data_IF_389949594026
#
_entry.id   IF_389949594026
#
_cell.length_a   1.000
_cell.length_b   1.000
_cell.length_c   1.000
_cell.angle_alpha   90.00
_cell.angle_beta   90.00
_cell.angle_gamma   90.00
#
_symmetry.space_group_name_H-M   'P 1'
#
loop_
_entity.id
_entity.type
_entity.pdbx_description
1 polymer ?
#
# COMPACT_ATOMS: atom_id res chain seq x y z
N UNK A 1 13.35 -12.47 -3.64
CA UNK A 1 12.91 -12.87 -2.49
C UNK A 1 13.25 -14.27 -1.93
N UNK A 2 12.93 -14.89 -2.85
CA UNK A 2 13.27 -17.01 -2.17
C UNK A 2 14.99 -16.30 -2.40
N UNK A 3 15.64 -16.76 -3.48
CA UNK A 3 17.15 -16.30 -3.26
C UNK A 3 17.72 -15.33 -2.23
N UNK A 4 17.35 -14.72 -1.82
CA UNK A 4 17.27 -13.48 -0.80
C UNK A 4 17.47 -14.17 0.30
N UNK A 5 16.29 -14.31 1.02
CA UNK A 5 16.46 -15.31 2.09
C UNK A 5 17.13 -16.57 2.54
N UNK A 6 17.65 -17.45 1.35
CA UNK A 6 18.27 -18.42 1.14
C UNK A 6 19.76 -18.13 1.15
N UNK A 7 20.08 -17.17 0.56
CA UNK A 7 21.71 -16.78 0.61
C UNK A 7 22.12 -15.82 1.48
N UNK A 8 21.23 -14.79 1.61
CA UNK A 8 21.54 -13.26 2.17
C UNK A 8 21.21 -12.76 4.19
N UNK A 9 19.84 -13.56 4.04
CA UNK A 9 19.20 -13.41 5.44
C UNK A 9 20.20 -14.09 6.66
N UNK A 10 19.97 -13.66 7.74
CA UNK A 10 20.90 -13.83 8.93
C UNK A 10 22.42 -13.78 8.40
N UNK A 11 23.03 -13.54 7.73
CA UNK A 11 24.51 -12.98 7.27
C UNK A 11 25.05 -12.17 7.80
N UNK A 12 24.20 -11.22 8.78
CA UNK A 12 24.76 -9.84 9.26
C UNK A 12 23.83 -9.63 10.15
N UNK A 13 24.15 -9.39 11.32
CA UNK A 13 23.26 -8.81 13.12
C UNK A 13 23.38 -7.40 12.82
N UNK A 14 22.76 -6.67 13.19
CA UNK A 14 22.55 -4.78 13.46
C UNK A 14 22.12 -5.10 14.85
N UNK A 15 22.86 -3.69 15.69
CA UNK A 15 22.60 -3.56 17.22
C UNK A 15 21.51 -3.21 17.27
N UNK A 16 20.55 -3.72 18.04
CA UNK A 16 19.09 -3.83 18.90
C UNK A 16 19.31 -2.57 19.73
N UNK A 17 18.29 -1.39 19.20
CA UNK A 17 18.34 -0.28 19.84
C UNK A 17 16.93 0.34 20.43
N UNK A 18 16.13 -0.59 20.17
CA UNK A 18 14.77 -0.38 20.73
C UNK A 18 13.69 -2.25 21.37
N UNK A 19 13.13 -2.04 21.94
CA UNK A 19 12.74 -3.61 22.54
C UNK A 19 11.15 -3.80 21.62
N UNK A 20 10.81 -2.67 20.25
CA UNK A 20 10.11 -2.96 19.66
C UNK A 20 10.69 -2.69 17.97
N UNK A 21 10.63 -4.10 17.69
CA UNK A 21 11.63 -4.42 16.21
C UNK A 21 10.59 -4.86 14.99
N UNK A 22 10.68 -4.53 13.88
CA UNK A 22 9.91 -4.52 13.22
C UNK A 22 10.92 -4.38 11.40
N UNK A 23 10.44 -5.94 10.56
CA UNK A 23 10.81 -5.11 9.14
C UNK A 23 9.46 -4.58 8.32
N UNK A 24 9.71 -3.81 7.81
CA UNK A 24 8.35 -3.00 6.66
C UNK A 24 8.81 -3.91 5.58
N UNK A 25 7.89 -4.81 4.95
CA UNK A 25 7.91 -5.22 3.99
C UNK A 25 7.23 -5.19 2.98
N UNK A 26 7.43 -4.93 1.70
CA UNK A 26 6.77 -4.74 0.27
C UNK A 26 6.48 -2.94 0.11
N UNK A 27 7.08 -1.92 0.74
CA UNK A 27 7.29 -0.87 0.47
C UNK A 27 8.28 -0.62 -0.72
N UNK A 28 8.49 0.38 -1.27
CA UNK A 28 9.42 0.84 -2.29
C UNK A 28 9.72 2.43 -2.64
N UNK A 29 9.31 3.08 -1.32
CA UNK A 29 9.51 4.74 -1.33
C UNK A 29 9.40 5.20 -2.16
N UNK A 30 8.09 5.00 -2.89
CA UNK A 30 7.77 5.57 -4.24
C UNK A 30 7.30 7.56 -3.87
N UNK A 31 8.00 8.01 -4.63
CA UNK A 31 8.03 9.74 -4.10
C UNK A 31 8.55 10.07 -2.33
N UNK A 32 9.18 8.83 -1.91
CA UNK A 32 9.61 9.09 -0.31
C UNK A 32 8.33 8.51 0.75
N UNK A 33 7.57 7.83 0.06
CA UNK A 33 6.35 6.87 0.93
C UNK A 33 6.73 6.23 2.24
N UNK A 34 8.22 5.24 2.37
CA UNK A 34 9.09 5.12 2.83
C UNK A 34 9.65 6.23 4.37
N UNK A 35 10.08 6.72 4.00
CA UNK A 35 11.23 8.28 4.42
C UNK A 35 9.69 8.70 5.29
N UNK A 36 8.06 8.68 4.98
CA UNK A 36 7.08 9.20 5.62
C UNK A 36 6.45 8.19 6.88
N UNK A 37 6.57 6.96 6.42
CA UNK A 37 6.28 6.43 7.01
C UNK A 37 7.46 6.21 8.53
N UNK A 38 8.48 6.11 8.19
CA UNK A 38 9.53 5.68 9.13
C UNK A 38 9.58 6.74 9.98
N UNK A 39 9.30 8.56 9.53
CA UNK A 39 8.34 9.40 10.86
C UNK A 39 7.61 8.89 11.93
N UNK A 40 6.11 7.81 11.51
CA UNK A 40 5.79 7.31 12.35
C UNK A 40 6.48 6.22 13.23
N UNK A 41 7.29 5.53 12.95
CA UNK A 41 7.86 4.39 13.64
C UNK A 41 8.76 5.20 14.40
N UNK A 42 9.61 6.22 14.21
CA UNK A 42 10.43 6.93 15.10
C UNK A 42 9.85 7.78 16.27
N UNK A 43 8.38 8.17 16.19
CA UNK A 43 7.84 8.56 17.27
C UNK A 43 7.14 7.10 17.35
N UNK A 44 6.89 6.46 17.54
CA UNK A 44 6.13 5.58 18.20
C UNK A 44 7.53 4.35 19.11
N UNK A 45 8.62 4.92 18.54
CA UNK A 45 9.96 4.34 19.25
C UNK A 45 10.15 3.03 18.64
N UNK A 46 9.48 2.03 17.62
CA UNK A 46 9.56 1.41 17.08
C UNK A 46 10.85 1.60 15.94
N UNK A 47 12.04 0.40 16.02
CA UNK A 47 13.37 0.13 15.01
C UNK A 47 12.64 -0.60 14.15
N UNK A 48 12.92 0.09 12.96
CA UNK A 48 12.91 -0.72 11.49
C UNK A 48 14.17 -1.21 11.66
N UNK A 49 14.01 -2.86 11.69
CA UNK A 49 15.71 -3.36 10.99
C UNK A 49 15.89 -3.65 9.85
N UNK A 50 14.77 -3.24 8.71
CA UNK A 50 14.64 -3.49 7.57
C UNK A 50 13.59 -3.12 6.76
N UNK A 51 13.57 -2.41 6.01
CA UNK A 51 12.72 -2.02 4.59
C UNK A 51 13.08 -2.69 3.70
N UNK A 52 11.98 -3.51 3.07
CA UNK A 52 12.08 -4.31 1.92
C UNK A 52 11.28 -3.81 0.99
N UNK A 53 11.99 -2.80 0.23
CA UNK A 53 13.19 -2.36 -0.02
C UNK A 53 13.35 -1.12 -0.24
N UNK A 54 12.44 0.24 0.01
CA UNK A 54 12.22 1.39 0.20
C UNK A 54 13.21 2.08 1.11
N UNK A 55 14.29 2.82 -0.01
CA UNK A 55 15.39 3.45 0.87
C UNK A 55 15.85 2.63 1.90
N UNK A 56 15.96 1.23 1.56
CA UNK A 56 16.39 0.11 2.52
C UNK A 56 18.24 0.54 1.98
N UNK A 57 19.26 -0.28 2.49
CA UNK A 57 20.35 -0.62 2.39
C UNK A 57 20.42 -1.94 2.14
N UNK A 58 21.56 -2.65 1.66
CA UNK A 58 21.95 -4.42 1.50
C UNK A 58 22.27 -4.91 2.42
N UNK A 59 23.11 -4.29 3.41
CA UNK A 59 23.41 -4.96 4.76
C UNK A 59 22.18 -4.95 5.37
N UNK A 60 20.98 -3.60 5.98
CA UNK A 60 19.72 -3.88 6.59
C UNK A 60 19.22 -5.18 6.30
N UNK A 61 19.11 -5.63 4.91
CA UNK A 61 18.51 -6.83 4.80
C UNK A 61 19.01 -7.94 4.75
N UNK A 62 20.28 -8.16 5.49
CA UNK A 62 20.80 -9.23 5.48
C UNK A 62 20.63 -9.53 7.00
N UNK A 63 19.95 -8.93 7.46
CA UNK A 63 19.43 -8.34 9.02
C UNK A 63 18.17 -8.92 9.61
N UNK A 64 17.12 -8.72 8.54
CA UNK A 64 16.11 -9.32 9.22
C UNK A 64 15.34 -10.40 9.70
N UNK A 65 15.97 -11.42 9.94
CA UNK A 65 16.17 -12.39 11.22
C UNK A 65 15.94 -11.78 12.66
N UNK A 66 16.46 -10.75 12.69
CA UNK A 66 16.41 -10.44 14.19
C UNK A 66 14.95 -9.45 14.44
N UNK A 67 14.10 -8.85 13.56
CA UNK A 67 13.27 -8.05 13.94
C UNK A 67 11.91 -9.32 14.56
N UNK A 68 11.26 -8.49 15.34
CA UNK A 68 10.05 -9.29 16.28
C UNK A 68 8.73 -9.18 15.39
N UNK A 69 8.20 -8.50 14.49
CA UNK A 69 7.40 -8.26 13.59
C UNK A 69 7.43 -7.69 12.10
N UNK A 70 7.08 -9.11 11.25
CA UNK A 70 6.73 -8.40 9.88
C UNK A 70 5.93 -7.88 9.58
N UNK A 71 5.43 -6.46 9.36
CA UNK A 71 4.77 -5.43 8.62
C UNK A 71 5.02 -5.20 7.21
N UNK A 72 3.63 -5.72 6.73
CA UNK A 72 3.77 -6.55 5.47
C UNK A 72 2.65 -5.20 4.42
N UNK A 73 2.49 -4.42 3.43
CA UNK A 73 2.37 -3.94 2.77
C UNK A 73 2.15 -4.43 1.28
N UNK A 74 2.89 -4.23 -0.13
CA UNK A 74 2.14 -5.40 -1.14
C UNK A 74 2.85 -6.61 -0.67
N UNK A 75 2.01 -7.36 -0.46
CA UNK A 75 1.58 -9.15 -0.34
C UNK A 75 2.04 -9.37 -1.51
N UNK A 76 1.74 -9.39 -2.67
CA UNK A 76 1.76 -9.74 -4.13
C UNK A 76 3.13 -9.89 -4.50
N UNK A 77 4.16 -8.72 -4.18
CA UNK A 77 5.87 -8.72 -4.11
C UNK A 77 6.22 -9.45 -3.30
N UNK A 78 5.67 -9.20 -1.83
CA UNK A 78 6.96 -9.00 -0.84
C UNK A 78 6.72 -10.14 -0.06
N UNK A 79 5.26 -10.81 -0.09
CA UNK A 79 4.42 -11.74 1.33
C UNK A 79 5.32 -13.23 1.02
N UNK A 80 5.93 -13.66 0.13
CA UNK A 80 6.95 -14.60 -0.30
C UNK A 80 8.11 -14.98 0.83
N UNK A 81 8.76 -13.57 1.44
CA UNK A 81 9.53 -13.61 1.99
C UNK A 81 9.31 -13.60 3.08
N UNK A 82 8.19 -12.77 3.60
CA UNK A 82 7.77 -12.96 4.68
C UNK A 82 6.85 -13.67 5.68
N UNK A 83 6.94 -14.82 4.83
CA UNK A 83 6.13 -16.10 4.93
C UNK A 83 7.16 -17.10 5.23
N UNK A 84 8.15 -16.97 4.22
CA UNK A 84 9.29 -17.76 5.19
C UNK A 84 10.33 -16.87 6.06
N UNK A 85 10.45 -15.74 6.88
CA UNK A 85 10.71 -15.40 7.44
C UNK A 85 10.14 -16.14 8.76
N UNK A 86 8.68 -16.22 8.90
CA UNK A 86 7.51 -16.80 9.45
C UNK A 86 7.83 -18.25 10.04
N UNK A 87 8.00 -19.19 8.94
CA UNK A 87 8.28 -20.35 8.42
C UNK A 87 10.16 -20.55 9.69
N UNK A 88 10.84 -19.92 8.94
CA UNK A 88 12.04 -20.30 9.18
C UNK A 88 12.55 -19.73 10.67
N UNK A 89 12.09 -18.54 11.28
CA UNK A 89 12.92 -17.80 12.46
C UNK A 89 11.51 -17.28 13.71
N UNK A 90 10.38 -17.89 13.02
CA UNK A 90 8.95 -17.54 14.34
C UNK A 90 8.54 -16.01 13.70
N UNK A 91 8.57 -15.50 12.52
CA UNK A 91 8.37 -13.61 13.28
C UNK A 91 7.11 -13.83 12.81
N UNK A 92 6.23 -13.42 13.00
CA UNK A 92 4.87 -13.33 12.47
C UNK A 92 4.88 -12.05 11.69
N UNK A 93 3.77 -12.88 10.35
CA UNK A 93 3.14 -11.86 9.34
C UNK A 93 2.22 -10.59 9.70
N UNK A 94 2.00 -9.31 9.48
CA UNK A 94 0.88 -9.01 9.94
C UNK A 94 0.66 -7.64 8.48
N UNK A 95 -0.46 -8.21 7.88
CA UNK A 95 -1.17 -7.39 6.40
C UNK A 95 -1.63 -6.12 6.54
N UNK A 96 -1.07 -4.83 6.14
CA UNK A 96 -1.97 -3.91 6.83
C UNK A 96 -1.85 -3.04 5.39
N UNK A 97 -3.01 -1.88 5.35
CA UNK A 97 -2.82 -0.89 3.70
C UNK A 97 -1.96 0.02 4.82
N UNK A 98 -0.73 0.60 4.01
CA UNK A 98 -0.37 1.74 4.32
C UNK A 98 -0.63 3.14 3.53
N UNK A 99 -1.69 2.77 2.43
CA UNK A 99 -2.55 3.95 1.82
C UNK A 99 -3.70 3.62 2.27
N UNK A 100 -4.74 5.27 2.49
CA UNK A 100 -6.08 5.29 2.91
C UNK A 100 -5.94 6.04 4.01
N UNK A 101 -6.15 7.21 4.79
CA UNK A 101 -6.51 7.64 5.72
C UNK A 101 -7.02 7.21 7.30
N UNK A 102 -8.09 5.95 6.92
CA UNK A 102 -8.19 5.30 8.58
C UNK A 102 -7.33 4.00 7.83
N UNK A 103 -7.14 3.53 6.95
CA UNK A 103 -6.35 2.35 6.57
C UNK A 103 -5.02 2.57 7.46
N UNK A 104 -4.48 3.30 7.73
CA UNK A 104 -3.27 3.68 8.12
C UNK A 104 -3.50 3.59 9.63
N UNK A 105 -4.14 4.28 10.33
CA UNK A 105 -4.61 4.13 11.48
C UNK A 105 -5.05 2.86 12.01
N UNK A 106 -6.01 2.13 11.18
CA UNK A 106 -6.00 0.58 11.22
C UNK A 106 -4.64 0.22 11.54
N UNK A 107 -3.35 0.04 10.41
CA UNK A 107 -2.26 -0.16 10.54
C UNK A 107 -1.65 0.03 12.03
N UNK A 108 -1.39 0.93 12.29
CA UNK A 108 -1.02 1.57 13.41
C UNK A 108 -1.47 0.98 14.75
N UNK A 109 -2.64 1.06 14.52
CA UNK A 109 -3.49 0.45 15.96
C UNK A 109 -3.11 -1.16 16.20
N UNK A 110 -3.17 -2.24 15.15
CA UNK A 110 -2.88 -3.43 14.75
C UNK A 110 -0.97 -3.62 15.20
N UNK A 111 -0.12 -2.39 14.55
CA UNK A 111 1.36 -2.64 14.97
C UNK A 111 1.54 -2.46 16.53
N UNK A 112 0.91 -1.19 16.70
CA UNK A 112 0.80 -0.74 18.62
C UNK A 112 0.35 -1.97 19.46
N UNK A 113 -0.61 -2.87 19.11
CA UNK A 113 -1.52 -3.96 19.52
C UNK A 113 -0.61 -4.85 20.07
N UNK A 114 0.40 -5.28 18.99
CA UNK A 114 1.32 -6.66 18.92
C UNK A 114 2.65 -6.07 19.65
N UNK A 115 2.88 -4.80 20.21
CA UNK A 115 3.90 -4.21 21.22
C UNK A 115 3.39 -3.36 22.51
N UNK A 116 2.42 -3.69 22.56
CA UNK A 116 1.32 -3.04 23.86
C UNK A 116 1.92 -1.78 24.12
N UNK A 117 1.98 -1.20 22.73
CA UNK A 117 2.04 0.72 22.99
C UNK A 117 0.56 1.47 22.40
N UNK A 118 -0.25 0.74 22.67
CA UNK A 118 -1.73 1.38 21.94
C UNK A 118 -1.64 3.07 22.50
N UNK A 119 -1.58 3.34 23.36
CA UNK A 119 -1.57 4.92 24.36
C UNK A 119 -0.95 5.79 22.84
N UNK A 120 0.46 5.14 22.75
CA UNK A 120 1.43 5.88 21.77
C UNK A 120 0.73 6.10 20.79
N UNK A 121 0.38 4.83 19.89
CA UNK A 121 -0.95 4.77 18.37
C UNK A 121 -1.78 6.24 18.73
N UNK A 122 -2.92 5.23 19.56
CA UNK A 122 -4.21 6.50 19.84
C UNK A 122 -3.26 7.95 19.67
N UNK A 123 -2.51 8.55 20.28
CA UNK A 123 -1.88 9.68 20.43
C UNK A 123 -1.39 10.47 19.17
N UNK A 124 -0.50 9.03 18.70
CA UNK A 124 0.31 9.63 16.76
C UNK A 124 -1.18 9.78 15.95
N UNK A 125 -2.10 8.90 16.64
CA UNK A 125 -3.57 8.86 15.52
C UNK A 125 -4.35 10.40 15.11
N UNK A 126 -4.62 10.92 16.75
CA UNK A 126 -5.19 12.28 17.12
C UNK A 126 -4.30 13.42 16.59
N UNK A 127 -2.86 13.25 16.52
CA UNK A 127 -1.99 14.14 16.01
C UNK A 127 -2.65 14.15 14.91
N UNK A 128 -1.93 13.26 13.97
CA UNK A 128 -2.41 13.29 12.57
C UNK A 128 -4.31 13.32 11.89
N UNK A 129 -4.91 13.31 12.77
CA UNK A 129 -6.25 13.72 12.76
C UNK A 129 -6.22 14.89 12.36
N UNK A 130 -5.96 15.41 13.56
CA UNK A 130 -6.04 17.07 13.93
C UNK A 130 -5.60 17.41 12.75
N UNK A 131 -4.20 17.37 11.73
CA UNK A 131 -3.76 18.59 10.97
C UNK A 131 -4.28 17.66 9.59
N UNK A 132 -4.78 16.60 9.59
CA UNK A 132 -4.72 16.01 7.55
C UNK A 132 -6.45 16.08 7.79
N UNK A 133 -7.11 16.10 8.31
CA UNK A 133 -8.34 15.56 8.59
C UNK A 133 -9.29 17.09 8.01
N UNK A 134 -9.31 17.52 8.46
CA UNK A 134 -10.08 18.65 7.55
C UNK A 134 -9.25 19.49 5.88
N UNK A 135 -8.48 18.86 5.79
CA UNK A 135 -8.00 18.96 4.13
C UNK A 135 -8.62 17.87 3.33
N UNK A 136 -8.55 16.44 4.20
CA UNK A 136 -8.85 15.52 3.67
C UNK A 136 -10.58 15.96 2.98
N UNK A 137 -10.98 16.52 4.06
CA UNK A 137 -12.93 15.94 4.11
C UNK A 137 -13.00 17.04 2.98
N UNK A 138 -12.37 18.55 2.84
CA UNK A 138 -12.37 19.15 1.76
C UNK A 138 -12.38 18.74 0.20
N UNK A 139 -11.18 17.72 0.52
CA UNK A 139 -11.32 16.81 -0.92
C UNK A 139 -12.87 16.27 -1.22
N UNK A 140 -12.93 15.24 -0.07
CA UNK A 140 -14.03 14.53 0.30
C UNK A 140 -15.70 15.42 -0.48
N UNK A 141 -15.68 16.23 -0.12
CA UNK A 141 -16.78 17.35 -0.43
C UNK A 141 -17.12 17.48 -1.87
N UNK A 142 -15.93 17.55 -2.65
CA UNK A 142 -15.49 17.75 -4.13
C UNK A 142 -15.46 16.74 -5.06
N UNK A 143 -14.94 15.32 -4.46
CA UNK A 143 -14.91 14.30 -4.99
C UNK A 143 -15.68 13.50 -4.40
N UNK A 144 -16.50 13.27 -4.18
CA UNK A 144 -17.96 12.63 -3.56
C UNK A 144 -18.77 12.15 -4.86
N UNK A 145 -19.00 10.91 -4.97
CA UNK A 145 -19.94 10.44 -5.84
C UNK A 145 -18.87 10.20 -7.47
N UNK A 146 -18.01 10.54 -7.72
CA UNK A 146 -17.14 10.47 -8.80
C UNK A 146 -16.41 9.27 -9.30
N UNK A 147 -16.57 8.72 -10.19
CA UNK A 147 -16.04 7.72 -10.56
C UNK A 147 -14.52 7.52 -11.11
N UNK A 148 -14.06 6.38 -10.77
CA UNK A 148 -12.93 6.13 -11.26
C UNK A 148 -12.60 5.10 -11.12
N UNK A 149 -11.43 4.90 -12.51
CA UNK A 149 -10.86 3.39 -12.98
C UNK A 149 -9.51 3.17 -12.10
N UNK A 150 -9.23 1.98 -12.23
CA UNK A 150 -7.36 1.71 -11.03
C UNK A 150 -7.22 0.61 -12.37
N UNK A 151 -6.01 1.05 -12.96
CA UNK A 151 -5.00 0.04 -14.00
C UNK A 151 -3.73 -0.31 -13.71
N UNK A 152 -3.37 -0.92 -12.96
CA UNK A 152 -1.92 -0.86 -12.37
C UNK A 152 -1.23 -1.91 -12.23
N UNK A 153 -0.56 -2.12 -11.30
CA UNK A 153 -0.11 -3.80 -11.13
C UNK A 153 -0.67 -4.57 -10.76
N UNK A 154 -1.34 -4.56 -9.58
CA UNK A 154 -2.31 -5.61 -9.07
C UNK A 154 -2.79 -4.85 -7.45
N UNK A 155 -1.89 -4.89 -6.65
CA UNK A 155 -2.03 -4.61 -5.16
C UNK A 155 -3.06 -3.49 -4.85
N UNK A 156 -2.69 -2.58 -5.30
CA UNK A 156 -3.03 -0.85 -5.54
C UNK A 156 -4.03 -1.42 -5.91
N UNK A 157 -4.81 -2.04 -6.71
CA UNK A 157 -6.59 -2.48 -6.63
C UNK A 157 -7.11 -2.57 -5.00
N UNK A 158 -6.64 -3.78 -4.52
CA UNK A 158 -7.18 -3.75 -3.15
C UNK A 158 -6.77 -2.98 -2.41
N UNK A 159 -6.11 -2.13 -2.18
CA UNK A 159 -5.32 -1.07 -1.12
C UNK A 159 -6.63 0.06 -1.13
N UNK A 160 -6.80 0.46 -2.31
CA UNK A 160 -7.38 1.49 -2.55
C UNK A 160 -8.53 1.79 -2.74
N UNK A 161 -9.33 0.84 -3.34
CA UNK A 161 -11.09 0.50 -4.14
C UNK A 161 -11.85 0.75 -3.24
N UNK A 162 -11.25 0.92 -1.60
CA UNK A 162 -12.42 0.75 -0.25
C UNK A 162 -11.72 1.87 0.78
N UNK A 163 -10.59 2.39 0.15
CA UNK A 163 -9.49 3.66 0.80
C UNK A 163 -10.16 5.20 0.26
N UNK A 164 -10.40 5.03 -0.88
CA UNK A 164 -11.22 5.86 -1.50
C UNK A 164 -12.29 6.58 -1.51
N UNK A 165 -13.30 5.36 -1.56
CA UNK A 165 -14.91 5.57 -1.20
C UNK A 165 -14.98 5.51 0.44
N UNK A 166 -14.26 5.11 0.76
CA UNK A 166 -14.52 5.61 2.71
C UNK A 166 -13.53 7.09 2.88
N UNK A 167 -12.65 7.50 2.41
CA UNK A 167 -11.78 8.31 2.43
C UNK A 167 -12.26 9.48 1.90
N UNK A 168 -12.76 9.61 0.21
CA UNK A 168 -12.87 10.71 -0.29
C UNK A 168 -14.14 10.17 -0.96
N UNK A 169 -15.47 9.39 -0.41
CA UNK A 169 -15.93 8.88 -1.76
C UNK A 169 -16.50 8.73 -2.68
N UNK A 170 -14.84 8.30 -3.24
CA UNK A 170 -14.92 7.77 -4.74
C UNK A 170 -15.74 6.60 -4.83
N UNK A 171 -15.98 6.30 -5.95
CA UNK A 171 -16.61 4.93 -6.56
C UNK A 171 -16.15 4.58 -7.43
N UNK A 172 -14.98 3.45 -6.86
CA UNK A 172 -13.79 2.52 -8.05
C UNK A 172 -15.44 1.26 -9.26
N UNK A 173 -15.27 1.99 -10.41
CA UNK A 173 -16.09 1.30 -11.23
C UNK A 173 -15.66 0.35 -12.29
N UNK A 174 -14.74 0.48 -12.60
CA UNK A 174 -13.67 -0.39 -13.12
C UNK A 174 -11.80 -0.63 -12.77
N UNK A 175 -11.81 -1.74 -12.57
CA UNK A 175 -10.52 -2.17 -11.97
C UNK A 175 -9.89 -3.23 -12.57
N UNK A 176 -8.83 -2.87 -13.20
CA UNK A 176 -7.33 -3.97 -14.05
C UNK A 176 -6.32 -4.00 -13.61
N UNK A 177 -5.68 -5.19 -13.33
CA UNK A 177 -4.38 -5.91 -13.04
C UNK A 177 -3.76 -6.48 -14.01
N UNK A 178 -2.09 -5.82 -14.37
CA UNK A 178 -1.55 -6.47 -14.83
C UNK A 178 -1.09 -8.26 -14.68
N UNK A 179 -0.83 -8.00 -13.26
CA UNK A 179 0.15 -9.52 -12.60
C UNK A 179 -0.38 -10.08 -11.75
N UNK A 180 -1.69 -9.65 -10.89
CA UNK A 180 -2.18 -10.08 -9.64
C UNK A 180 -2.47 -11.31 -9.88
N UNK A 181 -2.25 -11.86 -8.91
CA UNK A 181 -2.71 -13.14 -8.48
C UNK A 181 -4.25 -13.44 -8.31
N UNK A 182 -5.08 -14.80 -8.28
CA UNK A 182 -6.41 -15.04 -8.11
C UNK A 182 -6.42 -14.59 -6.49
N UNK A 183 -5.49 -14.96 -5.34
CA UNK A 183 -5.13 -13.96 -3.88
C UNK A 183 -5.83 -12.80 -3.98
N UNK A 184 -4.73 -11.85 -5.17
CA UNK A 184 -5.31 -10.26 -5.36
C UNK A 184 -6.59 -10.17 -5.63
N UNK A 185 -7.16 -11.10 -6.54
CA UNK A 185 -8.68 -11.01 -6.72
C UNK A 185 -9.63 -11.14 -5.86
N UNK A 186 -8.97 -12.30 -5.27
CA UNK A 186 -10.16 -11.96 -3.89
C UNK A 186 -10.07 -10.84 -3.28
N UNK A 187 -8.85 -10.42 -2.78
CA UNK A 187 -9.15 -9.23 -1.80
C UNK A 187 -9.99 -8.05 -2.58
N UNK A 188 -9.94 -7.90 -3.96
CA UNK A 188 -10.18 -7.08 -4.60
C UNK A 188 -11.83 -7.19 -4.18
N UNK A 189 -12.36 -8.11 -4.93
CA UNK A 189 -13.45 -8.36 -4.91
C UNK A 189 -14.33 -8.44 -3.93
N UNK A 190 -13.59 -8.39 -2.91
CA UNK A 190 -14.33 -8.59 -1.38
C UNK A 190 -13.89 -7.02 -0.71
N UNK A 191 -13.38 -6.24 -1.36
CA UNK A 191 -13.52 -4.94 -0.96
C UNK A 191 -14.18 -3.75 -1.83
N UNK A 192 -14.13 -4.37 -3.41
CA UNK A 192 -15.16 -3.59 -4.48
C UNK A 192 -16.82 -3.39 -4.64
N UNK A 193 -16.81 -2.50 -5.14
CA UNK A 193 -18.55 -2.38 -5.22
C UNK A 193 -19.18 -3.53 -6.28
N UNK A 194 -20.64 -3.73 -6.24
CA UNK A 194 -21.01 -4.96 -6.57
C UNK A 194 -20.88 -3.75 -8.36
N UNK A 195 -21.12 -4.50 -9.49
CA UNK A 195 -20.96 -3.76 -10.85
C UNK A 195 -19.92 -3.12 -11.12
N UNK A 196 -19.05 -2.91 -10.59
CA UNK A 196 -17.59 -2.76 -10.61
C UNK A 196 -16.91 -4.11 -12.02
N UNK A 197 -16.18 -3.40 -12.95
CA UNK A 197 -15.56 -4.22 -13.75
C UNK A 197 -14.06 -4.65 -13.09
N UNK A 198 -13.80 -5.98 -13.23
CA UNK A 198 -12.86 -6.51 -12.48
C UNK A 198 -11.83 -7.35 -13.95
N UNK A 199 -10.51 -6.72 -13.77
CA UNK A 199 -9.91 -6.81 -15.18
C UNK A 199 -8.73 -7.82 -14.78
N UNK A 200 -8.08 -9.03 -15.88
CA UNK A 200 -7.18 -9.34 -15.52
C UNK A 200 -6.62 -9.42 -16.77
N UNK A 201 -5.11 -9.10 -16.91
CA UNK A 201 -4.14 -8.68 -17.93
C UNK A 201 -4.58 -8.06 -19.24
N UNK A 202 -5.62 -6.77 -18.53
CA UNK A 202 -6.66 -6.05 -19.53
C UNK A 202 -5.70 -5.62 -20.70
N UNK A 203 -5.99 -5.47 -21.97
CA UNK A 203 -5.40 -5.18 -23.10
C UNK A 203 -6.09 -3.75 -23.64
N UNK A 204 -5.61 -2.74 -24.61
CA UNK A 204 -5.89 -1.35 -24.73
C UNK A 204 -7.12 -1.74 -25.39
N UNK A 205 -7.36 -2.52 -26.50
CA UNK A 205 -8.91 -2.47 -27.13
C UNK A 205 -10.00 -2.81 -25.76
N UNK A 206 -9.95 -3.53 -24.65
CA UNK A 206 -10.81 -3.99 -23.34
C UNK A 206 -10.78 -2.43 -22.72
N UNK A 207 -9.86 -1.69 -22.74
CA UNK A 207 -9.96 -0.81 -21.67
C UNK A 207 -10.76 0.69 -22.93
N UNK A 208 -10.66 0.53 -23.91
CA UNK A 208 -11.63 1.55 -24.99
C UNK A 208 -13.16 1.03 -24.57
N UNK A 209 -13.38 -0.34 -24.44
CA UNK A 209 -14.59 -0.89 -24.32
C UNK A 209 -14.83 -0.50 -22.70
N UNK A 210 -14.58 -0.76 -21.58
CA UNK A 210 -14.35 -0.34 -20.41
C UNK A 210 -14.84 1.36 -19.94
N UNK A 211 -14.21 2.02 -21.28
CA UNK A 211 -14.36 3.68 -20.93
C UNK A 211 -16.14 3.79 -21.83
N UNK A 212 -16.36 2.89 -22.44
CA UNK A 212 -17.90 3.82 -23.22
C UNK A 212 -18.89 2.64 -22.27
N UNK A 213 -18.46 1.88 -21.32
CA UNK A 213 -19.48 1.40 -20.51
C UNK A 213 -19.24 2.10 -18.91
N UNK A 214 -18.15 2.57 -18.55
CA UNK A 214 -18.27 2.73 -17.32
C UNK A 214 -18.08 4.47 -17.15
N UNK A 215 -17.78 5.46 -18.14
CA UNK A 215 -17.83 6.44 -18.31
C UNK A 215 -17.00 7.11 -16.72
N UNK A 216 -15.83 7.04 -16.80
CA UNK A 216 -14.54 7.55 -15.49
C UNK A 216 -14.61 9.04 -15.77
N UNK A 217 -14.50 9.38 -14.35
CA UNK A 217 -14.28 10.81 -14.49
C UNK A 217 -12.85 10.97 -14.16
N UNK A 218 -12.28 9.86 -13.64
CA UNK A 218 -10.61 10.08 -13.19
C UNK A 218 -10.15 8.40 -13.63
N UNK A 219 -9.06 8.50 -13.93
CA UNK A 219 -8.04 6.88 -13.87
C UNK A 219 -7.19 7.06 -13.60
N UNK A 220 -6.68 6.39 -12.43
CA UNK A 220 -5.35 6.03 -12.33
C UNK A 220 -4.60 4.75 -12.47
N UNK A 221 -3.41 5.05 -13.36
CA UNK A 221 -2.79 3.96 -14.61
C UNK A 221 -1.53 4.69 -14.68
N UNK A 222 -0.96 3.79 -15.81
CA UNK A 222 0.44 4.40 -16.14
C UNK A 222 0.71 5.68 -17.15
N UNK A 223 1.64 6.36 -17.22
CA UNK A 223 1.71 7.75 -17.58
C UNK A 223 1.69 7.41 -19.63
N UNK A 224 1.89 6.42 -19.96
CA UNK A 224 1.39 5.61 -20.95
C UNK A 224 0.17 5.90 -21.88
N UNK A 225 -0.56 4.92 -20.74
CA UNK A 225 -2.38 4.69 -20.67
C UNK A 225 -2.85 6.18 -20.22
N UNK A 226 -2.24 7.31 -19.58
CA UNK A 226 -2.87 8.46 -19.12
C UNK A 226 -2.81 9.50 -20.18
N UNK A 227 -1.68 9.54 -20.85
CA UNK A 227 -1.92 9.98 -22.76
C UNK A 227 -2.65 9.49 -23.23
N UNK A 228 -3.10 8.66 -23.57
CA UNK A 228 -3.47 8.01 -24.17
C UNK A 228 -5.49 7.99 -24.27
N UNK A 229 -5.38 8.29 -22.85
CA UNK A 229 -7.41 8.51 -22.38
C UNK A 229 -7.24 10.04 -22.99
N UNK A 230 -6.45 10.78 -22.36
CA UNK A 230 -6.50 12.62 -22.56
C UNK A 230 -7.29 12.79 -23.62
N UNK A 231 -6.67 11.76 -24.75
CA UNK A 231 -7.32 11.98 -26.11
C UNK A 231 -8.89 12.38 -26.20
N UNK A 232 -9.59 11.48 -25.33
CA UNK A 232 -10.61 11.21 -24.85
C UNK A 232 -11.48 12.77 -23.46
N UNK A 233 -10.68 13.34 -23.56
CA UNK A 233 -10.77 13.97 -22.49
C UNK A 233 -10.97 14.03 -20.72
N UNK A 234 -10.28 12.17 -20.41
CA UNK A 234 -10.56 11.92 -19.45
C UNK A 234 -9.32 11.94 -18.37
N UNK A 235 -9.59 12.86 -17.05
CA UNK A 235 -8.38 13.03 -16.45
C UNK A 235 -7.17 11.90 -15.77
N UNK A 236 -5.99 11.58 -15.80
CA UNK A 236 -5.42 10.56 -15.50
C UNK A 236 -4.01 10.87 -14.02
N UNK A 237 -4.60 10.37 -13.13
CA UNK A 237 -3.25 10.24 -11.90
C UNK A 237 -2.68 8.92 -12.38
N UNK A 238 -1.36 9.18 -12.36
CA UNK A 238 0.15 8.36 -12.62
C UNK A 238 -0.04 7.35 -11.19
N UNK A 239 -0.96 5.99 -11.15
CA UNK A 239 -0.79 5.06 -10.43
C UNK A 239 0.17 4.43 -9.96
N UNK A 240 1.11 5.03 -10.70
CA UNK A 240 1.97 3.59 -10.61
C UNK A 240 3.75 4.67 -9.71
N UNK A 241 3.96 5.61 -10.25
CA UNK A 241 4.74 6.70 -10.01
C UNK A 241 4.43 7.99 -9.01
N UNK A 242 2.76 8.03 -9.00
CA UNK A 242 2.51 9.51 -8.22
C UNK A 242 2.11 10.39 -9.10
N UNK A 243 1.61 11.48 -9.07
CA UNK A 243 1.80 12.97 -9.70
C UNK A 243 2.87 13.62 -8.90
N UNK A 244 2.31 13.51 -7.54
CA UNK A 244 2.90 14.52 -6.24
C UNK A 244 2.57 13.77 -5.09
N UNK A 245 3.69 12.55 -5.31
CA UNK A 245 3.38 11.75 -3.79
C UNK A 245 4.44 12.56 -2.50
N UNK A 246 4.31 11.62 -1.78
CA UNK A 246 4.07 10.77 -0.92
C UNK A 246 2.85 10.72 -1.16
N UNK A 247 1.90 9.47 -1.17
CA UNK A 247 0.92 9.09 -0.72
C UNK A 247 -0.04 8.29 0.30
#
# INVERSE_FOLDING_TARGET
NIGWINEKVGTLETPITSEYTMNFIGDFNIQGDTQLLQKYWDKLGIQVIAHFTGNGTYDALRSMNQAKLNVVNCARSSGYIANELKKRYGIPRLDIDSWGFNYMAEGIRKICAFFGIEDRGEALIAEEYAKWKPQLDWYKERLAGKKMAIWTGGPRLWHWTKSVEDDLGIQVVAMSSKFGHQEDFEKVIARGATGTYYIDDGNELEFFEILEKVHPDVIFTGPRVGELIKKMHIPYVNGHGYHNGPY
#
